data_IF_404287724826
#
_entry.id   IF_404287724826
#
_cell.length_a   1.000
_cell.length_b   1.000
_cell.length_c   1.000
_cell.angle_alpha   90.00
_cell.angle_beta   90.00
_cell.angle_gamma   90.00
#
_symmetry.space_group_name_H-M   'P 1'
#
loop_
_entity.id
_entity.type
_entity.pdbx_description
1 polymer ?
#
# COMPACT_ATOMS: atom_id res chain seq x y z
N UNK A 1 12.97 38.88 -5.97
CA UNK A 1 12.25 37.49 -6.33
C UNK A 1 12.42 35.81 -5.93
N UNK A 2 13.41 36.14 -6.39
CA UNK A 2 13.82 34.39 -6.34
C UNK A 2 14.28 34.17 -4.97
N UNK A 3 14.84 35.22 -4.13
CA UNK A 3 15.72 34.90 -2.38
C UNK A 3 14.55 34.77 -1.44
N UNK A 4 13.47 35.66 -1.69
CA UNK A 4 12.54 35.96 -1.17
C UNK A 4 11.39 34.00 -1.04
N UNK A 5 11.34 34.07 -2.15
CA UNK A 5 10.65 32.81 -2.59
C UNK A 5 11.33 31.19 -2.01
N UNK A 6 12.81 31.18 -2.06
CA UNK A 6 13.65 30.19 -1.58
C UNK A 6 13.56 30.38 0.41
N UNK A 7 13.08 31.26 0.39
CA UNK A 7 13.47 31.47 1.93
C UNK A 7 12.25 31.24 2.73
N UNK A 8 11.11 31.52 2.20
CA UNK A 8 9.15 31.30 2.55
C UNK A 8 9.53 29.46 2.33
N UNK A 9 9.77 28.89 1.20
CA UNK A 9 9.88 27.80 1.27
C UNK A 9 10.54 26.75 2.26
N UNK A 10 11.97 27.41 3.04
CA UNK A 10 12.49 26.49 3.54
C UNK A 10 11.87 27.00 5.24
N UNK A 11 11.40 28.06 5.47
CA UNK A 11 10.55 28.26 6.35
C UNK A 11 9.77 27.14 6.40
N UNK A 12 8.62 27.18 5.51
CA UNK A 12 7.37 26.10 5.35
C UNK A 12 7.70 24.76 5.98
N UNK A 13 9.10 24.45 5.29
CA UNK A 13 9.64 22.72 5.72
C UNK A 13 10.33 22.71 7.04
N UNK A 14 10.67 23.74 7.39
CA UNK A 14 10.94 23.87 9.03
C UNK A 14 10.44 24.00 10.08
N UNK A 15 8.70 24.69 9.90
CA UNK A 15 7.82 24.88 10.76
C UNK A 15 6.42 24.16 10.91
N UNK A 16 6.72 23.57 9.54
CA UNK A 16 5.47 22.02 9.26
C UNK A 16 5.92 21.10 10.03
N UNK A 17 5.59 20.73 11.36
CA UNK A 17 5.79 19.25 11.90
C UNK A 17 5.34 18.25 10.86
N UNK A 18 6.11 17.37 10.21
CA UNK A 18 5.91 16.14 9.06
C UNK A 18 5.07 15.06 9.97
N UNK A 19 4.08 15.13 10.23
CA UNK A 19 3.29 13.45 10.84
C UNK A 19 4.34 12.41 10.19
N UNK A 20 4.30 11.49 10.84
CA UNK A 20 4.78 10.41 10.47
C UNK A 20 3.38 10.05 10.01
N UNK A 21 2.97 9.01 8.46
CA UNK A 21 2.41 8.18 8.09
C UNK A 21 1.95 7.64 8.45
N UNK A 22 1.01 7.34 9.68
CA UNK A 22 0.29 5.96 10.69
C UNK A 22 -0.39 5.31 9.30
N UNK A 23 -0.62 4.26 9.28
CA UNK A 23 -1.65 3.26 8.22
C UNK A 23 -2.54 3.28 9.81
N UNK A 24 -4.00 3.28 9.52
CA UNK A 24 -5.06 3.26 9.98
C UNK A 24 -4.85 2.09 11.55
N UNK A 25 -5.32 2.15 12.46
CA UNK A 25 -4.75 1.19 13.48
C UNK A 25 -5.24 -0.21 13.35
N UNK A 26 -6.43 -0.63 12.31
CA UNK A 26 -7.48 -1.99 11.92
C UNK A 26 -7.32 -2.06 10.54
N UNK A 27 -6.92 -2.77 10.10
CA UNK A 27 -6.75 -3.73 8.93
C UNK A 27 -8.32 -4.22 8.73
N UNK A 28 -9.20 -3.15 7.83
CA UNK A 28 -10.07 -3.55 7.46
C UNK A 28 -10.82 -4.86 6.48
N UNK A 29 -9.42 -5.25 5.47
CA UNK A 29 -9.40 -6.43 4.62
C UNK A 29 -9.29 -7.64 5.55
N UNK A 30 -8.53 -7.43 6.47
CA UNK A 30 -8.03 -8.54 7.16
C UNK A 30 -9.07 -9.69 7.90
N UNK A 31 -8.84 -10.86 7.12
CA UNK A 31 -9.68 -12.43 7.21
C UNK A 31 -10.80 -12.14 6.69
N UNK A 32 -11.44 -10.75 5.31
CA UNK A 32 -12.53 -11.05 4.73
C UNK A 32 -12.34 -12.08 3.72
N UNK A 33 -13.51 -11.74 2.83
CA UNK A 33 -13.86 -12.50 1.86
C UNK A 33 -12.91 -11.99 0.44
N UNK A 34 -12.13 -12.13 -0.42
CA UNK A 34 -11.65 -12.09 -1.34
C UNK A 34 -11.36 -12.99 -2.55
N UNK A 35 -11.94 -12.29 -3.19
CA UNK A 35 -11.40 -12.96 -5.07
C UNK A 35 -10.81 -12.06 -5.89
N UNK A 36 -10.16 -13.27 -6.38
CA UNK A 36 -9.27 -12.62 -7.64
C UNK A 36 -9.43 -13.18 -9.23
N UNK A 37 -9.42 -12.83 -10.32
CA UNK A 37 -9.26 -13.25 -11.49
C UNK A 37 -8.54 -14.67 -11.38
N UNK A 38 -7.74 -15.01 -10.61
CA UNK A 38 -6.80 -16.14 -11.28
C UNK A 38 -5.66 -16.22 -10.06
N UNK A 39 -4.92 -17.23 -10.23
CA UNK A 39 -3.69 -17.25 -9.31
C UNK A 39 -2.32 -18.37 -9.92
N UNK A 40 -1.42 -17.77 -9.47
CA UNK A 40 -0.28 -18.55 -10.34
C UNK A 40 -0.02 -19.69 -9.92
N UNK A 41 -0.35 -20.24 -8.67
CA UNK A 41 -0.62 -21.41 -8.28
C UNK A 41 -1.01 -21.99 -7.07
N UNK A 42 -1.18 -23.04 -6.47
CA UNK A 42 -1.96 -23.21 -5.08
C UNK A 42 -1.21 -23.02 -4.08
N UNK A 43 0.33 -22.14 -4.29
CA UNK A 43 0.92 -21.61 -3.07
C UNK A 43 0.67 -19.98 -3.16
N UNK A 44 0.06 -19.15 -4.12
CA UNK A 44 -0.63 -18.16 -4.11
C UNK A 44 -1.76 -17.60 -4.26
N UNK A 45 -2.60 -18.25 -3.21
CA UNK A 45 -4.33 -17.97 -3.73
C UNK A 45 -4.68 -16.67 -3.10
N UNK A 46 -5.33 -15.68 -3.67
CA UNK A 46 -6.43 -15.04 -2.80
C UNK A 46 -5.86 -14.40 -1.89
N UNK A 47 -6.35 -15.48 -1.01
CA UNK A 47 -6.70 -15.33 0.54
C UNK A 47 -5.37 -15.08 1.38
N UNK A 48 -4.61 -15.33 0.54
CA UNK A 48 -2.83 -14.94 1.37
C UNK A 48 -2.35 -13.14 1.19
N UNK A 49 -3.57 -12.14 0.30
CA UNK A 49 -3.27 -11.11 0.12
C UNK A 49 -4.07 -10.46 1.52
N UNK A 50 -5.12 -11.12 2.32
CA UNK A 50 -5.39 -10.99 3.64
C UNK A 50 -5.21 -11.14 4.94
N UNK A 51 -4.50 -12.53 4.71
CA UNK A 51 -4.36 -13.34 6.07
C UNK A 51 -3.73 -12.24 7.08
N UNK A 52 -3.10 -11.42 6.85
CA UNK A 52 -2.20 -11.11 8.01
C UNK A 52 -0.49 -11.81 8.39
N UNK A 53 -0.62 -12.64 6.94
CA UNK A 53 0.99 -12.98 7.18
C UNK A 53 1.75 -12.52 6.11
N UNK A 54 2.90 -11.77 6.74
CA UNK A 54 3.77 -11.05 5.61
C UNK A 54 4.71 -11.72 5.03
N UNK A 55 4.59 -13.33 4.86
CA UNK A 55 5.16 -14.13 4.64
C UNK A 55 4.42 -14.80 3.25
N UNK A 56 3.25 -14.38 3.42
CA UNK A 56 2.74 -15.23 2.36
C UNK A 56 1.72 -13.91 0.83
N UNK A 57 1.27 -14.37 -0.13
CA UNK A 57 1.25 -13.29 -0.86
C UNK A 57 0.38 -14.29 -1.94
N UNK A 58 -1.12 -13.28 -2.59
CA UNK A 58 -1.13 -13.57 -4.11
C UNK A 58 -0.10 -13.58 -5.21
N UNK A 59 -0.42 -14.04 -6.27
CA UNK A 59 0.20 -13.57 -7.24
C UNK A 59 -1.00 -14.22 -8.29
N UNK A 60 -0.56 -13.37 -9.77
CA UNK A 60 -1.73 -13.94 -10.77
C UNK A 60 -1.14 -15.02 -11.78
N UNK A 61 -1.98 -14.95 -12.46
CA UNK A 61 -1.11 -16.08 -13.98
C UNK A 61 -0.37 -14.73 -14.68
N UNK A 62 0.40 -14.89 -15.44
CA UNK A 62 1.20 -14.30 -16.53
C UNK A 62 0.45 -13.74 -17.53
N UNK A 63 -0.82 -13.34 -17.44
CA UNK A 63 -1.57 -12.53 -18.85
C UNK A 63 -1.83 -11.30 -18.41
N UNK A 64 -2.56 -10.18 -18.96
CA UNK A 64 -2.98 -9.36 -18.45
C UNK A 64 -4.84 -9.66 -19.71
N UNK A 65 -5.98 -9.28 -18.64
CA UNK A 65 -5.98 -8.14 -17.29
C UNK A 65 -5.35 -9.37 -15.85
N UNK A 66 -5.28 -8.88 -15.43
CA UNK A 66 -5.54 -9.32 -13.55
C UNK A 66 -5.72 -8.62 -12.48
N UNK A 67 -6.98 -9.20 -11.19
CA UNK A 67 -7.29 -8.16 -10.35
C UNK A 67 -7.30 -9.20 -8.76
N UNK A 68 -7.60 -8.49 -8.22
CA UNK A 68 -7.87 -8.67 -6.66
C UNK A 68 -8.09 -7.73 -5.96
#
# INVERSE_FOLDING_TARGET
MGVVVLALAAALLALVPATAAHAAPVLLSQNKNVTASSQENYGTPAVNAVDGDNGTRWSSAASDPQWI
#
